data_IF_933282021999
#
_entry.id   IF_933282021999
#
_cell.length_a   1.000
_cell.length_b   1.000
_cell.length_c   1.000
_cell.angle_alpha   90.00
_cell.angle_beta   90.00
_cell.angle_gamma   90.00
#
_symmetry.space_group_name_H-M   'P 1'
#
loop_
_entity.id
_entity.type
_entity.pdbx_description
1 polymer ?
#
# COMPACT_ATOMS: atom_id res chain seq x y z
N UNK A 1 9.90 -5.41 47.19
CA UNK A 1 8.47 -6.27 46.51
C UNK A 1 8.02 -5.56 45.60
N UNK A 2 8.70 -4.01 45.58
CA UNK A 2 8.52 -2.95 44.49
C UNK A 2 9.32 -2.98 43.20
N UNK A 3 10.41 -3.41 43.09
CA UNK A 3 11.19 -4.06 41.68
C UNK A 3 10.72 -4.89 40.90
N UNK A 4 9.53 -5.79 41.13
CA UNK A 4 8.88 -6.80 40.51
C UNK A 4 7.62 -6.09 39.67
N UNK A 5 7.03 -4.73 39.94
CA UNK A 5 6.21 -4.21 39.60
C UNK A 5 6.72 -3.36 38.57
N UNK A 6 7.77 -2.56 38.53
CA UNK A 6 8.33 -1.95 38.06
C UNK A 6 9.33 -2.65 36.52
N UNK A 7 9.37 -3.29 36.49
CA UNK A 7 10.28 -4.05 35.35
C UNK A 7 9.14 -4.95 34.40
N UNK A 8 8.17 -5.43 35.12
CA UNK A 8 6.47 -5.40 34.35
C UNK A 8 5.92 -4.53 33.59
N UNK A 9 5.65 -3.18 34.19
CA UNK A 9 5.18 -1.49 33.73
C UNK A 9 6.54 -1.30 32.21
N UNK A 10 7.49 -1.37 32.66
CA UNK A 10 8.88 -1.19 31.35
C UNK A 10 8.10 -2.38 30.26
N UNK A 11 8.46 -3.56 30.75
CA UNK A 11 7.82 -4.55 29.60
C UNK A 11 6.48 -4.19 28.55
N UNK A 12 5.44 -3.82 29.90
CA UNK A 12 4.16 -3.21 28.85
C UNK A 12 4.46 -1.77 27.91
N UNK A 13 5.05 -1.01 28.20
CA UNK A 13 5.30 0.03 27.68
C UNK A 13 6.28 -0.23 26.57
N UNK A 14 7.12 -1.21 26.07
CA UNK A 14 8.05 -1.93 25.37
C UNK A 14 7.16 -2.30 24.32
N UNK A 15 6.78 -3.38 24.80
CA UNK A 15 5.24 -4.25 23.53
C UNK A 15 4.24 -3.16 23.10
N UNK A 16 4.02 -2.08 23.98
CA UNK A 16 2.80 -0.97 23.74
C UNK A 16 3.72 -0.29 21.99
N UNK A 17 4.70 -0.04 22.64
CA UNK A 17 5.59 0.90 21.75
C UNK A 17 5.73 0.11 20.54
N UNK A 18 6.54 -0.79 20.58
CA UNK A 18 6.13 -1.82 19.36
C UNK A 18 5.22 -1.90 18.48
N UNK A 19 4.19 -2.28 19.18
CA UNK A 19 2.54 -2.13 18.24
C UNK A 19 2.64 -0.83 17.94
N UNK A 20 2.47 -0.11 18.66
CA UNK A 20 2.62 1.38 17.90
C UNK A 20 3.44 2.13 16.58
N UNK A 21 4.50 1.46 16.54
CA UNK A 21 5.72 1.42 15.52
C UNK A 21 5.39 0.64 14.91
N UNK A 22 4.57 -0.42 14.57
CA UNK A 22 4.41 -1.24 13.42
C UNK A 22 3.49 -0.90 12.61
N UNK A 23 2.13 -0.45 13.90
CA UNK A 23 0.78 0.33 13.37
C UNK A 23 1.11 1.22 12.27
N UNK A 24 2.14 2.11 12.70
CA UNK A 24 2.26 3.76 11.89
C UNK A 24 3.18 3.23 10.64
N UNK A 25 4.24 2.28 10.72
CA UNK A 25 4.82 1.87 9.41
C UNK A 25 4.11 1.29 8.72
N UNK A 26 3.24 0.19 9.15
CA UNK A 26 1.90 -0.13 8.16
C UNK A 26 0.93 0.81 7.73
N UNK A 27 0.44 1.33 7.85
CA UNK A 27 -0.04 3.09 8.06
C UNK A 27 0.36 3.68 7.08
N UNK A 28 1.71 3.76 7.30
CA UNK A 28 2.41 4.65 6.22
C UNK A 28 2.72 4.10 4.61
N UNK A 29 3.29 2.88 4.78
CA UNK A 29 3.33 1.82 3.64
C UNK A 29 2.15 1.65 3.26
N UNK A 30 0.97 1.55 3.15
CA UNK A 30 -0.76 1.92 2.69
C UNK A 30 -1.10 2.70 2.00
N UNK A 31 -0.52 3.98 2.87
CA UNK A 31 -1.04 5.12 2.33
C UNK A 31 0.04 5.58 0.91
N UNK A 32 1.44 5.93 1.28
CA UNK A 32 2.11 4.98 0.25
C UNK A 32 1.73 4.76 -1.35
N UNK A 33 1.04 3.79 -1.15
CA UNK A 33 1.09 2.41 -1.88
C UNK A 33 -0.46 3.30 -2.69
N UNK A 34 -1.23 3.72 -1.85
CA UNK A 34 -2.47 4.14 -2.45
C UNK A 34 -2.25 5.37 -3.64
N UNK A 35 -1.39 6.65 -2.62
CA UNK A 35 -0.90 7.72 -3.62
C UNK A 35 0.11 7.09 -5.00
N UNK A 36 0.41 6.17 -4.95
CA UNK A 36 1.43 5.80 -6.25
C UNK A 36 0.05 5.33 -6.99
N UNK A 37 -0.91 4.51 -6.47
CA UNK A 37 -1.63 3.94 -7.47
C UNK A 37 -2.98 4.82 -7.88
N UNK A 38 -2.82 5.69 -6.94
CA UNK A 38 -4.12 6.83 -7.37
C UNK A 38 -3.25 7.33 -8.56
N UNK A 39 -1.87 7.80 -8.14
CA UNK A 39 -1.15 9.10 -9.43
C UNK A 39 -1.20 8.19 -10.93
N UNK A 40 -1.06 6.83 -11.22
CA UNK A 40 -0.96 5.58 -12.27
C UNK A 40 -2.39 6.20 -12.60
N UNK A 41 -3.47 5.93 -11.80
CA UNK A 41 -4.78 5.96 -12.20
C UNK A 41 -5.64 6.79 -12.90
N UNK A 42 -4.74 8.22 -12.22
CA UNK A 42 -5.19 9.76 -12.42
C UNK A 42 -4.37 10.53 -13.76
N UNK A 43 -3.23 9.97 -13.92
CA UNK A 43 -2.66 10.04 -15.06
C UNK A 43 -3.25 9.92 -16.28
N UNK A 44 -2.88 11.14 -17.28
CA UNK A 44 -3.51 11.54 -18.22
C UNK A 44 -2.87 10.64 -19.90
N UNK A 45 -1.60 9.68 -19.50
CA UNK A 45 -1.27 9.38 -20.36
C UNK A 45 -1.35 7.54 -19.92
N UNK A 46 -1.57 7.00 -21.21
CA UNK A 46 -2.24 5.60 -20.66
C UNK A 46 -0.87 4.73 -20.56
N UNK A 47 -1.21 4.14 -19.53
CA UNK A 47 -0.15 2.97 -18.47
C UNK A 47 -0.89 2.14 -18.57
N UNK A 48 0.20 0.77 -19.20
CA UNK A 48 0.04 -0.47 -18.92
C UNK A 48 0.97 -1.19 -18.94
N UNK A 49 0.85 -2.23 -17.93
CA UNK A 49 1.55 -3.16 -17.46
C UNK A 49 1.60 -4.47 -18.00
N UNK A 50 2.49 -5.67 -18.58
CA UNK A 50 2.53 -6.61 -19.67
C UNK A 50 3.30 -7.46 -18.31
N UNK A 51 2.50 -8.70 -18.47
CA UNK A 51 4.01 -10.13 -18.08
C UNK A 51 4.17 -10.62 -19.00
N UNK A 52 5.54 -11.19 -18.49
CA UNK A 52 6.32 -11.80 -19.35
C UNK A 52 5.92 -12.62 -20.97
N UNK A 53 4.71 -13.08 -20.64
CA UNK A 53 3.72 -13.80 -21.69
C UNK A 53 3.31 -12.62 -22.94
N UNK A 54 3.01 -10.99 -22.67
CA UNK A 54 2.43 -10.34 -22.97
C UNK A 54 0.95 -9.63 -22.66
N UNK A 55 0.42 -10.51 -21.65
CA UNK A 55 -1.15 -10.37 -21.05
C UNK A 55 -0.81 -9.05 -20.41
N UNK A 56 -1.95 -8.16 -20.16
CA UNK A 56 -2.29 -6.78 -19.22
C UNK A 56 -2.15 -7.95 -17.79
N UNK A 57 -1.16 -7.22 -17.02
CA UNK A 57 -1.51 -7.48 -15.93
C UNK A 57 -2.04 -5.24 -14.99
N UNK A 58 -1.91 -4.76 -15.65
CA UNK A 58 -2.71 -3.19 -15.15
C UNK A 58 -2.40 -2.86 -16.91
N UNK A 59 -3.96 -2.15 -16.62
CA UNK A 59 -4.08 -0.89 -17.58
C UNK A 59 -5.06 -0.18 -16.74
N UNK A 60 -5.04 1.35 -16.64
CA UNK A 60 -4.90 2.71 -16.24
C UNK A 60 -6.55 2.79 -17.10
N UNK A 61 -7.13 3.85 -16.91
CA UNK A 61 -8.55 4.78 -17.45
C UNK A 61 -7.97 5.27 -18.79
N UNK A 62 -6.90 6.02 -18.33
CA UNK A 62 -6.93 6.38 -19.57
C UNK A 62 -6.01 5.94 -21.28
N UNK A 63 -5.22 4.63 -20.75
CA UNK A 63 -5.17 3.78 -21.90
C UNK A 63 -6.25 3.25 -22.14
N UNK A 64 -7.13 2.38 -21.31
CA UNK A 64 -8.67 2.20 -21.51
C UNK A 64 -9.39 2.58 -22.69
N UNK A 65 -9.40 3.79 -22.59
CA UNK A 65 -10.24 4.93 -23.38
C UNK A 65 -9.61 5.15 -24.61
N UNK A 66 -8.76 5.33 -24.65
CA UNK A 66 -7.70 5.41 -26.08
C UNK A 66 -8.29 4.26 -27.32
N UNK A 67 -8.60 2.61 -26.47
CA UNK A 67 -8.58 1.98 -27.05
C UNK A 67 -10.46 1.54 -27.15
N UNK A 68 -11.22 2.31 -26.40
CA UNK A 68 -12.42 1.90 -26.73
C UNK A 68 -12.83 1.21 -26.27
N UNK A 69 -12.03 0.73 -24.89
CA UNK A 69 -12.19 -0.60 -23.73
C UNK A 69 -12.51 0.32 -22.00
N UNK A 70 -12.70 -1.48 -21.55
CA UNK A 70 -13.21 -0.80 -19.77
C UNK A 70 -12.05 -1.76 -19.67
N UNK A 71 -11.50 -0.87 -18.73
CA UNK A 71 -9.75 -1.56 -17.92
C UNK A 71 -10.15 -3.03 -17.41
N UNK A 72 -11.71 -3.39 -17.59
CA UNK A 72 -11.80 -4.62 -16.48
C UNK A 72 -12.05 -5.62 -17.76
N UNK A 73 -12.13 -5.73 -19.21
CA UNK A 73 -12.11 -5.69 -20.36
C UNK A 73 -10.88 -6.41 -21.14
N UNK A 74 -10.07 -5.64 -20.61
CA UNK A 74 -8.60 -5.69 -21.06
C UNK A 74 -7.31 -6.58 -20.47
#
# INVERSE_FOLDING_TARGET
>A
TDYLQKKRVADQYTVLANRLRNAVERYRAEKERKRQRKAIETAQEGISILNEDGEYIYVNQAYADIYGYDPDEM
#
